data_IF_711879595779
#
_entry.id   IF_711879595779
#
_cell.length_a   1.000
_cell.length_b   1.000
_cell.length_c   1.000
_cell.angle_alpha   90.00
_cell.angle_beta   90.00
_cell.angle_gamma   90.00
#
_symmetry.space_group_name_H-M   'P 1'
#
loop_
_entity.id
_entity.type
_entity.pdbx_description
1 polymer ?
#
# COMPACT_ATOMS: atom_id res chain seq x y z
N UNK A 1 4.82 -1.16 -8.94
CA UNK A 1 2.88 -1.64 -9.48
C UNK A 1 2.87 -0.10 -9.92
N UNK A 2 3.00 1.24 -9.24
CA UNK A 2 3.22 2.36 -10.40
C UNK A 2 3.36 2.31 -11.31
N UNK A 3 4.88 2.11 -11.90
CA UNK A 3 5.22 1.98 -12.92
C UNK A 3 4.57 1.01 -14.37
N UNK A 4 4.28 -0.12 -13.15
CA UNK A 4 3.44 -0.78 -14.44
C UNK A 4 2.12 -0.68 -14.54
N UNK A 5 1.28 0.19 -13.86
CA UNK A 5 0.13 0.52 -14.21
C UNK A 5 0.06 2.10 -15.03
N UNK A 6 1.48 2.05 -15.29
CA UNK A 6 1.40 3.71 -16.33
C UNK A 6 1.46 3.07 -18.30
N UNK A 7 0.99 1.81 -18.05
CA UNK A 7 1.21 1.13 -19.41
C UNK A 7 -1.00 0.86 -19.78
N UNK A 8 -1.40 1.29 -18.65
CA UNK A 8 -2.76 1.54 -18.67
C UNK A 8 -3.43 2.48 -19.25
N UNK A 9 -3.81 2.69 -20.33
CA UNK A 9 -4.71 3.73 -20.96
C UNK A 9 -5.97 3.93 -20.86
N UNK A 10 -7.05 3.31 -19.47
CA UNK A 10 -7.91 4.08 -19.72
C UNK A 10 -8.26 4.02 -18.19
N UNK A 11 -6.80 4.05 -17.70
CA UNK A 11 -6.76 4.38 -16.09
C UNK A 11 -5.72 5.71 -15.99
N UNK A 12 -5.86 6.79 -15.05
CA UNK A 12 -4.57 6.89 -15.03
C UNK A 12 -3.93 6.63 -13.70
N UNK A 13 -2.58 7.40 -13.79
CA UNK A 13 -2.25 6.06 -11.95
C UNK A 13 -1.22 7.32 -11.23
N UNK A 14 -1.53 7.34 -10.15
CA UNK A 14 -0.18 8.01 -9.19
C UNK A 14 0.14 7.21 -8.25
N UNK A 15 1.59 7.84 -7.64
CA UNK A 15 1.89 7.49 -6.85
C UNK A 15 1.93 8.47 -5.20
N UNK A 16 1.17 8.12 -3.93
CA UNK A 16 1.02 8.92 -3.45
C UNK A 16 0.67 10.50 -3.35
N UNK A 17 -0.29 10.82 -4.43
CA UNK A 17 -0.44 11.89 -5.26
C UNK A 17 -1.22 13.01 -4.29
N UNK A 18 -2.14 12.54 -3.49
CA UNK A 18 -2.92 13.21 -2.62
C UNK A 18 -2.71 13.37 -1.17
N UNK A 19 -1.57 12.76 -0.77
CA UNK A 19 -0.58 12.93 0.78
C UNK A 19 -1.09 14.21 1.52
N UNK A 20 -0.78 15.38 0.81
CA UNK A 20 -0.79 16.58 1.83
C UNK A 20 -2.55 16.54 1.66
N UNK A 21 -2.96 16.33 1.39
CA UNK A 21 -4.78 16.73 1.80
C UNK A 21 -5.43 16.52 3.05
N UNK A 22 -5.95 17.42 3.19
CA UNK A 22 -7.36 16.72 4.27
C UNK A 22 -8.46 16.98 4.09
N UNK A 23 -9.55 16.33 5.00
CA UNK A 23 -11.22 16.27 4.18
C UNK A 23 -11.46 15.53 3.14
N UNK A 24 -12.38 15.57 2.41
CA UNK A 24 -13.05 14.97 0.82
C UNK A 24 -12.14 15.14 0.08
N UNK A 25 -11.18 16.12 0.01
CA UNK A 25 -10.00 16.36 -1.26
C UNK A 25 -9.10 15.24 -0.64
N UNK A 26 -8.80 14.35 0.33
CA UNK A 26 -7.91 13.55 0.55
C UNK A 26 -7.93 12.11 -0.64
N UNK A 27 -9.61 11.87 -0.81
CA UNK A 27 -10.17 10.52 -1.31
C UNK A 27 -11.06 11.19 -2.21
N UNK A 28 -10.59 12.20 -3.38
CA UNK A 28 -11.23 13.02 -4.55
C UNK A 28 -10.98 12.11 -5.60
N UNK A 29 -10.02 10.95 -5.58
CA UNK A 29 -9.29 10.42 -7.08
C UNK A 29 -10.72 10.90 -7.87
N UNK A 30 -9.68 11.34 -9.40
CA UNK A 30 -10.97 10.72 -10.06
C UNK A 30 -11.62 9.84 -11.00
N UNK A 31 -12.40 9.39 -12.02
CA UNK A 31 -12.99 8.21 -12.27
C UNK A 31 -11.72 7.41 -12.89
N UNK A 32 -11.60 5.95 -12.70
CA UNK A 32 -10.63 5.31 -13.41
C UNK A 32 -9.53 5.66 -13.26
N UNK A 33 -9.09 6.00 -11.54
CA UNK A 33 -7.63 6.32 -11.54
C UNK A 33 -7.10 5.06 -9.90
N UNK A 34 -5.92 4.44 -10.70
CA UNK A 34 -5.00 3.76 -9.58
C UNK A 34 -4.39 5.14 -9.00
N UNK A 35 -4.22 4.76 -7.77
CA UNK A 35 -3.88 5.45 -6.57
C UNK A 35 -2.79 4.92 -5.90
N UNK A 36 -1.32 4.42 -5.78
CA UNK A 36 -0.25 3.59 -4.96
C UNK A 36 -0.18 4.84 -4.40
N UNK A 37 -0.46 4.07 -2.45
CA UNK A 37 -0.12 4.88 -1.13
C UNK A 37 0.09 3.85 -0.38
N UNK A 38 1.05 3.86 0.18
CA UNK A 38 0.93 2.92 1.45
C UNK A 38 0.27 3.74 2.55
N UNK A 39 -0.02 5.01 2.93
CA UNK A 39 -0.32 5.72 3.79
C UNK A 39 -2.16 5.63 3.83
N UNK A 40 -2.38 5.09 2.93
CA UNK A 40 -3.72 4.98 2.69
C UNK A 40 -4.21 4.18 4.43
N UNK A 41 -3.55 2.95 4.37
CA UNK A 41 -3.39 2.08 5.78
C UNK A 41 -3.82 2.68 6.97
N UNK A 42 -3.46 3.84 6.99
CA UNK A 42 -4.15 4.73 8.14
C UNK A 42 -5.22 5.30 8.54
N UNK A 43 -6.35 5.23 7.22
CA UNK A 43 -7.39 5.25 6.63
C UNK A 43 -8.38 5.05 6.38
N UNK A 44 -8.23 3.67 7.15
CA UNK A 44 -9.39 2.78 5.81
C UNK A 44 -10.69 2.35 6.73
N UNK A 45 -10.93 3.73 7.92
CA UNK A 45 -12.40 3.93 8.23
C UNK A 45 -13.00 4.64 7.34
N UNK A 46 -12.16 6.20 6.57
CA UNK A 46 -12.27 7.14 5.62
C UNK A 46 -12.84 6.47 4.40
N UNK A 47 -11.62 5.38 4.05
CA UNK A 47 -11.40 4.84 2.16
C UNK A 47 -12.97 3.96 2.44
N UNK A 48 -13.56 3.36 3.42
CA UNK A 48 -14.86 2.95 3.81
C UNK A 48 -15.90 3.96 3.22
N UNK A 49 -15.39 5.40 4.07
CA UNK A 49 -16.84 6.06 3.59
C UNK A 49 -16.78 6.61 2.64
N UNK A 50 -15.50 7.04 2.20
CA UNK A 50 -15.66 7.03 0.46
C UNK A 50 -15.59 6.45 -0.71
N UNK A 51 -15.69 5.15 -0.81
CA UNK A 51 -15.47 3.92 -1.47
C UNK A 51 -16.15 2.96 -1.10
N UNK A 52 -16.16 2.15 0.00
CA UNK A 52 -16.64 1.34 0.58
C UNK A 52 -16.55 -0.13 -0.51
N UNK A 53 -17.86 -0.49 -1.16
CA UNK A 53 -17.19 -2.02 -1.76
C UNK A 53 -17.47 -1.56 -3.60
N UNK A 54 -17.17 0.17 -3.99
CA UNK A 54 -17.06 0.32 -5.21
C UNK A 54 -15.81 0.50 -5.59
N UNK A 55 -14.64 0.21 -4.83
CA UNK A 55 -13.50 0.38 -5.41
C UNK A 55 -12.85 -1.05 -5.33
N UNK A 56 -11.59 -1.10 -6.50
CA UNK A 56 -10.57 -2.45 -6.22
C UNK A 56 -9.32 -2.04 -5.30
N UNK A 57 -9.43 -2.77 -3.95
CA UNK A 57 -8.57 -2.56 -3.39
C UNK A 57 -7.37 -3.73 -3.39
N UNK A 58 -6.11 -3.37 -3.63
CA UNK A 58 -4.74 -4.17 -4.18
C UNK A 58 -4.10 -4.26 -2.94
N UNK A 59 -3.66 -5.05 -2.11
CA UNK A 59 -2.62 -5.20 -0.75
C UNK A 59 -1.49 -5.75 -1.28
N UNK A 60 -0.47 -5.11 -1.03
CA UNK A 60 0.81 -5.42 -1.60
C UNK A 60 1.50 -5.58 -0.66
N UNK A 61 1.96 -7.21 -0.56
CA UNK A 61 2.74 -7.62 0.66
C UNK A 61 4.13 -7.65 -0.06
N UNK A 62 4.60 -7.50 1.38
CA UNK A 62 6.30 -8.28 1.42
C UNK A 62 6.93 -9.12 2.64
N UNK A 63 7.33 -9.64 2.43
CA UNK A 63 8.25 -10.59 3.62
C UNK A 63 8.31 -9.91 5.04
N UNK A 64 7.50 -10.26 6.19
CA UNK A 64 7.93 -9.36 7.47
C UNK A 64 8.84 -9.11 7.85
N UNK A 65 9.88 -9.82 7.80
CA UNK A 65 11.23 -9.18 8.23
C UNK A 65 11.89 -8.64 7.50
N UNK A 66 11.67 -8.85 5.73
CA UNK A 66 12.60 -8.30 5.27
C UNK A 66 12.09 -6.23 5.25
N UNK A 67 10.30 -6.53 5.33
CA UNK A 67 9.77 -4.68 5.75
C UNK A 67 10.09 -4.42 7.01
N UNK A 68 10.44 -4.98 8.33
CA UNK A 68 10.32 -4.53 9.19
C UNK A 68 11.99 -4.13 9.20
N UNK A 69 12.83 -5.07 8.68
CA UNK A 69 14.31 -4.30 8.66
C UNK A 69 14.64 -3.23 8.00
N UNK A 70 13.78 -2.81 6.74
CA UNK A 70 13.47 -1.70 5.91
C UNK A 70 13.02 -0.66 6.53
N UNK A 71 12.05 -0.66 7.50
CA UNK A 71 11.37 -0.19 8.33
C UNK A 71 12.46 0.85 9.82
N UNK A 72 13.37 -0.43 10.20
CA UNK A 72 14.43 -0.08 11.46
C UNK A 72 15.28 1.26 10.82
N UNK A 73 15.70 1.23 9.27
CA UNK A 73 16.71 2.22 8.94
C UNK A 73 15.83 3.48 8.70
N UNK A 74 14.66 3.99 8.91
CA UNK A 74 14.20 5.06 8.95
C UNK A 74 13.13 5.47 11.01
N UNK A 75 14.23 4.27 11.73
CA UNK A 75 13.37 4.54 12.67
C UNK A 75 13.13 6.09 13.43
N UNK A 76 13.82 6.80 13.67
CA UNK A 76 14.18 7.94 14.00
C UNK A 76 13.06 8.87 13.10
N UNK A 77 12.61 8.66 11.93
CA UNK A 77 11.68 9.66 10.75
C UNK A 77 10.40 9.20 10.80
N UNK A 78 9.47 9.85 10.14
CA UNK A 78 8.51 9.38 9.16
C UNK A 78 7.40 8.52 10.36
N UNK A 79 7.06 7.66 9.97
CA UNK A 79 5.49 7.12 10.75
C UNK A 79 6.39 5.89 11.79
N UNK A 80 7.37 5.56 11.63
CA UNK A 80 8.39 5.04 12.73
C UNK A 80 8.58 5.79 14.02
N UNK A 81 9.05 6.85 13.87
CA UNK A 81 9.04 7.71 15.09
C UNK A 81 7.37 8.34 15.42
N UNK A 82 6.48 8.07 14.34
CA UNK A 82 4.81 8.44 15.22
C UNK A 82 4.31 7.16 15.75
N UNK A 83 4.66 5.90 15.02
CA UNK A 83 4.45 4.95 15.73
C UNK A 83 5.16 4.53 17.61
N UNK A 84 6.24 4.53 17.09
CA UNK A 84 6.87 3.95 18.55
C UNK A 84 7.42 5.50 19.12
N UNK A 85 7.74 5.97 19.28
CA UNK A 85 8.33 7.71 19.90
C UNK A 85 6.92 8.44 21.01
N UNK A 86 6.32 7.86 21.44
CA UNK A 86 5.37 8.93 21.95
C UNK A 86 4.14 8.80 21.29
N UNK A 87 3.80 8.30 20.28
CA UNK A 87 2.45 8.65 19.26
C UNK A 87 1.56 7.33 19.83
N UNK A 88 1.12 6.22 18.74
CA UNK A 88 0.75 5.34 18.73
C UNK A 88 1.16 4.10 20.18
N UNK A 89 2.23 3.80 20.10
CA UNK A 89 2.75 2.93 21.61
C UNK A 89 3.29 3.86 22.66
N UNK A 90 2.26 4.36 23.01
CA UNK A 90 2.39 5.53 24.44
C UNK A 90 3.23 4.27 25.56
N UNK A 91 3.58 5.28 26.19
CA UNK A 91 4.79 4.32 27.32
C UNK A 91 5.71 3.41 26.33
N UNK A 92 5.91 3.32 25.14
CA UNK A 92 7.37 2.60 24.88
C UNK A 92 8.91 2.73 25.98
N UNK A 93 9.32 1.91 26.05
CA UNK A 93 10.59 1.87 26.95
C UNK A 93 11.31 2.58 25.60
N UNK A 94 12.39 3.47 26.98
CA UNK A 94 13.81 4.34 26.04
C UNK A 94 14.25 3.33 24.83
N UNK A 95 14.78 1.96 25.73
CA UNK A 95 15.43 0.93 25.29
C UNK A 95 14.89 -0.15 24.17
N UNK A 96 14.22 0.06 23.84
CA UNK A 96 13.08 -1.07 22.93
C UNK A 96 13.51 -1.56 21.79
N UNK A 97 13.56 -2.68 21.35
CA UNK A 97 14.24 -3.11 20.67
C UNK A 97 13.55 -2.58 18.83
N UNK A 98 14.44 -2.07 17.96
CA UNK A 98 13.98 -1.31 17.75
C UNK A 98 13.21 -2.10 16.06
N UNK A 99 13.78 -3.45 15.91
CA UNK A 99 13.08 -4.31 14.91
C UNK A 99 12.04 -5.16 15.43
N UNK A 100 11.79 -5.25 16.98
CA UNK A 100 10.15 -5.13 17.45
C UNK A 100 9.36 -4.50 17.44
N UNK A 101 10.12 -2.91 17.77
CA UNK A 101 8.94 -2.07 17.07
C UNK A 101 8.40 -1.85 16.16
N UNK A 102 9.12 -2.22 14.56
CA UNK A 102 9.19 -1.87 13.43
C UNK A 102 8.62 -3.41 12.99
N UNK A 103 8.47 -4.84 13.60
CA UNK A 103 7.76 -5.52 13.53
C UNK A 103 6.48 -5.93 14.08
N UNK A 104 6.20 -4.83 15.01
CA UNK A 104 4.53 -4.98 15.18
C UNK A 104 3.70 -3.92 15.02
N UNK A 105 4.59 -2.83 14.28
CA UNK A 105 3.99 -1.70 13.09
C UNK A 105 3.63 -2.49 12.27
N UNK A 106 4.20 -3.44 11.26
CA UNK A 106 3.86 -3.91 10.27
C UNK A 106 3.03 -4.95 10.64
N UNK A 107 2.69 -6.10 11.57
CA UNK A 107 1.64 -6.37 11.40
C UNK A 107 0.17 -6.25 12.05
N UNK A 108 0.82 -4.63 13.00
CA UNK A 108 -0.77 -3.92 13.16
C UNK A 108 -0.80 -3.17 12.01
N UNK A 109 -0.21 -2.97 11.32
CA UNK A 109 -1.14 -2.68 10.05
C UNK A 109 -1.90 -3.42 8.89
N UNK A 110 -0.72 -4.64 8.56
CA UNK A 110 -1.35 -5.92 7.68
C UNK A 110 -2.89 -6.42 8.47
N UNK A 111 -2.75 -6.36 9.38
CA UNK A 111 -3.93 -6.82 10.53
C UNK A 111 -5.11 -6.11 9.67
N UNK A 112 -5.04 -4.82 10.08
CA UNK A 112 -5.94 -3.36 10.19
C UNK A 112 -6.16 -3.71 8.41
N UNK A 113 -5.24 -3.81 7.48
CA UNK A 113 -5.89 -3.78 6.30
C UNK A 113 -6.72 -5.38 5.73
N UNK A 114 -6.06 -6.45 6.47
CA UNK A 114 -6.75 -7.63 6.63
C UNK A 114 -8.34 -7.54 6.86
N UNK A 115 -8.45 -7.04 8.28
CA UNK A 115 -9.79 -6.78 8.79
C UNK A 115 -10.74 -5.60 8.00
N UNK A 116 -10.14 -5.11 7.24
CA UNK A 116 -10.73 -3.90 6.05
C UNK A 116 -11.50 -4.64 4.95
N UNK A 117 -10.45 -5.52 4.69
CA UNK A 117 -10.07 -6.16 3.35
C UNK A 117 -11.52 -7.59 3.43
N UNK A 118 -11.89 -8.09 4.74
CA UNK A 118 -12.63 -9.29 4.86
C UNK A 118 -14.15 -9.15 3.94
N UNK A 119 -14.56 -7.92 3.58
CA UNK A 119 -15.84 -7.81 3.50
C UNK A 119 -15.45 -7.30 1.75
N UNK A 120 -14.81 -6.95 1.39
CA UNK A 120 -14.86 -6.43 -0.05
C UNK A 120 -14.74 -7.15 -1.29
N UNK A 121 -15.76 -7.12 -2.26
CA UNK A 121 -15.87 -8.25 -3.54
C UNK A 121 -14.68 -7.88 -4.17
N UNK A 122 -14.10 -6.81 -4.28
CA UNK A 122 -13.09 -6.32 -5.31
C UNK A 122 -11.59 -6.51 -4.16
N UNK A 123 -11.07 -7.30 -4.18
CA UNK A 123 -9.90 -7.26 -3.06
C UNK A 123 -9.05 -7.90 -3.56
N UNK A 124 -7.40 -7.86 -4.04
CA UNK A 124 -6.93 -8.90 -4.55
C UNK A 124 -5.20 -8.40 -3.36
N UNK A 125 -4.55 -10.00 -3.14
CA UNK A 125 -3.38 -9.92 -2.45
C UNK A 125 -2.38 -9.91 -3.32
N UNK A 126 -1.34 -9.09 -3.30
CA UNK A 126 -0.05 -9.63 -4.09
C UNK A 126 1.24 -9.37 -3.58
N UNK A 127 1.83 -10.54 -3.69
CA UNK A 127 3.12 -10.27 -3.22
C UNK A 127 4.26 -9.45 -3.72
N UNK A 128 4.99 -8.58 -3.53
CA UNK A 128 5.95 -7.88 -4.21
C UNK A 128 7.22 -8.64 -5.05
N UNK A 129 7.14 -9.96 -4.42
CA UNK A 129 8.28 -10.74 -4.54
C UNK A 129 7.69 -11.41 -6.02
N UNK A 130 6.45 -11.74 -6.00
CA UNK A 130 5.97 -12.42 -7.15
C UNK A 130 4.93 -11.12 -7.78
N UNK A 131 5.18 -10.29 -7.61
CA UNK A 131 3.62 -9.54 -8.49
C UNK A 131 3.22 -9.67 -9.70
N UNK A 132 4.54 -10.32 -10.59
CA UNK A 132 3.89 -10.40 -12.15
C UNK A 132 2.85 -11.58 -12.08
N UNK A 133 3.04 -12.54 -11.14
CA UNK A 133 2.09 -13.58 -11.44
C UNK A 133 0.70 -13.34 -11.48
N UNK A 134 0.72 -12.15 -10.55
CA UNK A 134 -1.04 -12.21 -10.21
C UNK A 134 -1.44 -10.71 -10.69
N UNK A 135 -0.74 -9.86 -11.74
CA UNK A 135 -0.72 -8.66 -12.24
C UNK A 135 -1.66 -9.16 -13.60
N UNK A 136 -1.68 -10.18 -14.19
CA UNK A 136 -3.14 -10.25 -15.21
C UNK A 136 -4.44 -10.70 -14.13
N UNK A 137 -4.68 -10.82 -12.78
CA UNK A 137 -5.88 -11.39 -12.24
C UNK A 137 -6.32 -9.30 -12.14
N UNK A 138 -5.07 -8.83 -11.28
CA UNK A 138 -5.65 -7.14 -11.33
C UNK A 138 -5.54 -6.19 -12.91
N UNK A 139 -5.49 -6.63 -13.64
CA UNK A 139 -5.52 -6.26 -15.58
C UNK A 139 -6.72 -6.62 -15.78
N UNK A 140 -7.47 -7.86 -15.81
CA UNK A 140 -8.92 -8.38 -15.55
C UNK A 140 -9.55 -8.27 -14.97
N UNK A 141 -9.60 -7.88 -13.83
CA UNK A 141 -10.25 -7.44 -12.94
C UNK A 141 -11.15 -6.22 -12.69
N UNK A 142 -9.86 -4.93 -13.23
CA UNK A 142 -10.17 -3.41 -13.51
C UNK A 142 -10.54 -3.06 -14.95
N UNK A 143 -10.59 -4.07 -15.80
CA UNK A 143 -10.90 -4.50 -17.34
C UNK A 143 -9.57 -3.18 -17.70
N UNK A 144 -8.81 -3.79 -17.74
CA UNK A 144 -7.54 -2.79 -18.13
C UNK A 144 -7.42 -2.70 -19.48
N UNK A 145 -6.96 -1.50 -20.12
CA UNK A 145 -6.52 -1.92 -22.06
C UNK A 145 -4.78 -0.86 -22.03
N UNK A 146 -3.87 -1.41 -22.38
CA UNK A 146 -2.99 -1.05 -22.66
C UNK A 146 -1.67 -1.69 -23.04
N UNK A 147 -0.82 -1.93 -22.94
CA UNK A 147 0.74 -2.42 -23.24
C UNK A 147 1.08 -3.51 -22.37
N UNK A 148 0.33 -4.47 -22.05
CA UNK A 148 -0.07 -5.71 -20.68
C UNK A 148 1.84 -6.12 -20.97
N UNK A 149 2.27 -6.34 -22.02
CA UNK A 149 3.88 -6.85 -22.04
C UNK A 149 4.50 -5.91 -21.45
N UNK A 150 4.48 -4.81 -22.03
CA UNK A 150 5.37 -3.80 -21.31
C UNK A 150 5.08 -3.74 -20.08
N UNK A 151 3.84 -3.60 -19.31
CA UNK A 151 3.15 -3.59 -18.15
C UNK A 151 4.25 -4.50 -16.91
N UNK A 152 3.83 -5.62 -17.81
CA UNK A 152 4.20 -6.71 -17.31
C UNK A 152 5.89 -6.80 -16.58
N UNK A 153 6.58 -6.34 -17.66
CA UNK A 153 8.02 -6.30 -17.59
C UNK A 153 8.19 -5.33 -16.99
N UNK A 154 7.73 -3.88 -16.21
CA UNK A 154 7.83 -3.46 -15.14
C UNK A 154 8.04 -3.79 -13.86
N UNK A 155 7.18 -4.85 -13.69
CA UNK A 155 7.15 -5.48 -12.00
C UNK A 155 8.43 -6.77 -12.41
N UNK A 156 9.10 -6.90 -13.64
CA UNK A 156 10.18 -7.84 -13.31
C UNK A 156 11.54 -7.06 -13.38
N UNK A 157 11.25 -5.61 -13.47
CA UNK A 157 12.68 -4.58 -13.09
C UNK A 157 12.94 -4.40 -11.55
N UNK A 158 13.85 -5.47 -10.96
CA UNK A 158 14.09 -5.17 -9.54
C UNK A 158 14.48 -3.78 -9.08
N UNK A 159 13.25 -3.14 -9.12
CA UNK A 159 13.29 -1.56 -8.08
C UNK A 159 13.43 -2.13 -6.89
N UNK A 160 14.39 -2.44 -6.32
CA UNK A 160 15.17 -2.07 -4.88
C UNK A 160 16.63 -2.54 -5.11
N UNK A 161 17.27 -1.52 -4.96
CA UNK A 161 18.56 -1.75 -4.59
C UNK A 161 18.40 -0.64 -3.07
N UNK A 162 17.61 -1.49 -2.32
CA UNK A 162 17.92 0.05 -0.58
C UNK A 162 17.67 -1.16 0.74
#
# INVERSE_FOLDING_TARGET
>A
MSRACTHIRNYTCAHESRTGYTGGARFSYPDNHIEVDNRLAWLLGRLEEAYGDSACYVHLQRDLDATAASFVKRYRKGIMRAYGRHGVLYGLPRGADRLTVARDLCRTVDANIEAFLRDKSNALRMRIETAAERFGELWELIGAEGDYDRALGELRIRHNAS
#
